data_IF_845414781473
#
_entry.id   IF_845414781473
#
_cell.length_a   1.000
_cell.length_b   1.000
_cell.length_c   1.000
_cell.angle_alpha   90.00
_cell.angle_beta   90.00
_cell.angle_gamma   90.00
#
_symmetry.space_group_name_H-M   'P 1'
#
loop_
_entity.id
_entity.type
_entity.pdbx_description
1 polymer ?
#
# COMPACT_ATOMS: atom_id res chain seq x y z
N UNK A 1 -2.32 -62.19 -31.36
CA UNK A 1 -2.99 -61.66 -30.35
C UNK A 1 -2.87 -61.71 -28.74
N UNK A 2 -1.98 -60.75 -28.73
CA UNK A 2 -2.41 -60.42 -27.05
C UNK A 2 -2.06 -59.09 -26.91
N UNK A 3 -2.97 -58.64 -26.31
CA UNK A 3 -3.49 -57.27 -25.37
C UNK A 3 -2.73 -57.06 -23.97
N UNK A 4 -1.77 -55.77 -23.51
CA UNK A 4 -2.08 -55.25 -22.91
C UNK A 4 -0.52 -54.21 -22.37
N UNK A 5 -0.37 -52.95 -21.95
CA UNK A 5 -1.72 -52.66 -20.85
C UNK A 5 -1.08 -51.04 -20.71
N UNK A 6 -1.76 -50.12 -20.87
CA UNK A 6 -1.62 -48.77 -21.41
C UNK A 6 -2.19 -48.17 -19.37
N UNK A 7 -0.82 -47.59 -19.02
CA UNK A 7 -1.08 -47.13 -17.56
C UNK A 7 -1.27 -45.73 -17.94
N UNK A 8 -2.20 -45.42 -17.37
CA UNK A 8 -3.12 -43.88 -17.03
C UNK A 8 -2.49 -43.62 -15.77
N UNK A 9 -1.50 -42.11 -15.88
CA UNK A 9 -1.22 -41.99 -14.58
C UNK A 9 -1.77 -40.95 -14.48
N UNK A 10 -2.87 -40.63 -13.64
CA UNK A 10 -3.34 -39.78 -13.33
C UNK A 10 -2.79 -38.78 -12.76
N UNK A 11 -2.34 -37.40 -12.79
CA UNK A 11 -1.57 -36.51 -12.08
C UNK A 11 -2.79 -35.46 -11.33
N UNK A 12 -3.11 -35.67 -10.00
CA UNK A 12 -3.76 -34.95 -9.19
C UNK A 12 -2.93 -33.48 -9.35
N UNK A 13 -3.42 -32.66 -9.94
CA UNK A 13 -3.00 -31.22 -9.79
C UNK A 13 -3.91 -30.80 -8.38
N UNK A 14 -3.00 -30.86 -7.22
CA UNK A 14 -3.48 -30.11 -5.99
C UNK A 14 -3.35 -28.16 -6.16
N UNK A 15 -4.45 -27.90 -6.66
CA UNK A 15 -4.49 -26.08 -6.52
C UNK A 15 -4.44 -26.05 -4.93
N UNK A 16 -3.44 -24.94 -4.71
CA UNK A 16 -3.39 -24.52 -3.61
C UNK A 16 -3.68 -22.95 -4.14
N UNK A 17 -5.26 -22.96 -3.63
CA UNK A 17 -5.68 -21.69 -3.58
C UNK A 17 -5.26 -20.95 -2.42
N UNK A 18 -3.82 -19.89 -2.99
CA UNK A 18 -3.61 -18.73 -2.25
C UNK A 18 -4.35 -18.06 -1.18
N UNK A 19 -5.04 -18.13 -0.41
CA UNK A 19 -5.86 -17.10 0.31
C UNK A 19 -4.98 -16.30 0.69
N UNK A 20 -5.11 -14.86 -0.12
CA UNK A 20 -4.74 -13.96 0.32
C UNK A 20 -5.35 -13.36 1.36
N UNK A 21 -4.67 -13.29 2.48
CA UNK A 21 -5.11 -12.48 3.84
C UNK A 21 -5.46 -11.78 3.88
N UNK A 22 -6.18 -11.21 3.27
CA UNK A 22 -6.39 -9.14 3.33
C UNK A 22 -6.47 -8.64 4.61
N UNK A 23 -6.15 -7.37 4.41
CA UNK A 23 -6.51 -6.50 5.86
C UNK A 23 -7.96 -6.69 6.17
N UNK A 24 -8.14 -6.41 7.44
CA UNK A 24 -9.20 -7.04 7.52
C UNK A 24 -9.97 -5.81 8.66
N UNK A 25 -11.33 -5.20 8.25
CA UNK A 25 -11.64 -4.23 9.30
C UNK A 25 -12.24 -4.85 10.33
N UNK A 26 -11.68 -4.44 11.33
CA UNK A 26 -12.32 -5.40 12.65
C UNK A 26 -13.43 -4.24 13.54
N UNK A 27 -14.32 -4.72 13.82
CA UNK A 27 -15.37 -4.08 14.56
C UNK A 27 -15.82 -4.85 16.08
N UNK A 28 -16.18 -3.89 17.27
CA UNK A 28 -17.28 -4.37 18.17
C UNK A 28 -17.57 -3.49 18.29
N UNK A 29 -18.63 -3.71 19.09
CA UNK A 29 -19.74 -2.99 19.95
C UNK A 29 -19.28 -1.81 20.59
N UNK A 30 -20.02 -0.62 20.37
CA UNK A 30 -19.63 0.35 21.30
C UNK A 30 -20.45 0.22 22.90
N UNK A 31 -20.11 1.37 23.54
CA UNK A 31 -20.86 1.40 24.88
C UNK A 31 -22.11 2.13 24.37
N UNK A 32 -22.17 3.12 23.50
CA UNK A 32 -23.45 3.93 22.86
C UNK A 32 -24.11 2.46 22.29
N UNK A 33 -25.21 2.36 22.61
CA UNK A 33 -26.39 1.10 21.53
C UNK A 33 -26.70 1.95 19.94
N UNK A 34 -26.03 1.47 19.29
CA UNK A 34 -25.99 1.28 17.73
C UNK A 34 -24.99 2.12 17.49
N UNK A 35 -23.92 2.22 17.97
CA UNK A 35 -22.63 2.74 17.65
C UNK A 35 -21.54 1.41 17.32
N UNK A 36 -20.77 0.96 16.48
CA UNK A 36 -19.33 0.23 16.57
C UNK A 36 -18.07 0.67 16.91
N UNK A 37 -17.20 0.59 17.62
CA UNK A 37 -15.77 0.72 17.01
C UNK A 37 -14.60 -0.25 16.16
N UNK A 38 -14.73 0.62 15.33
CA UNK A 38 -13.57 -0.27 13.97
C UNK A 38 -12.53 0.33 14.15
N UNK A 39 -11.77 -0.73 13.44
CA UNK A 39 -10.26 -0.81 13.14
C UNK A 39 -9.97 -1.07 11.82
N UNK A 40 -9.70 -0.14 10.77
CA UNK A 40 -9.09 -1.02 9.21
C UNK A 40 -7.64 -0.58 9.15
N UNK A 41 -7.27 -1.24 8.46
CA UNK A 41 -5.62 -1.58 8.26
C UNK A 41 -5.12 -2.74 7.86
N UNK A 42 -3.69 -2.40 7.78
CA UNK A 42 -2.20 -3.21 6.92
C UNK A 42 -2.41 -4.52 8.18
N UNK A 43 -2.33 -5.65 7.66
CA UNK A 43 -1.68 -6.81 8.54
C UNK A 43 0.39 -5.97 9.27
N UNK A 44 0.16 -6.55 10.40
CA UNK A 44 1.66 -6.18 10.98
C UNK A 44 3.11 -6.72 10.48
N UNK A 45 3.05 -7.37 10.05
CA UNK A 45 4.22 -8.46 8.90
C UNK A 45 4.25 -7.18 7.49
N UNK A 46 3.17 -7.05 7.13
CA UNK A 46 2.99 -6.30 5.18
C UNK A 46 3.50 -4.85 6.41
N UNK A 47 3.25 -3.85 7.52
CA UNK A 47 3.81 -2.78 7.86
C UNK A 47 5.28 -3.09 8.16
N UNK A 48 6.01 -3.59 8.81
CA UNK A 48 7.07 -4.06 9.05
C UNK A 48 7.78 -4.23 7.66
N UNK A 49 7.83 -4.87 6.51
CA UNK A 49 8.15 -5.15 5.21
C UNK A 49 8.19 -4.01 4.68
N UNK A 50 6.81 -3.49 4.98
CA UNK A 50 7.40 -1.87 4.25
C UNK A 50 7.96 -0.33 4.97
N UNK A 51 8.61 -1.26 5.73
CA UNK A 51 8.72 0.29 6.83
C UNK A 51 10.35 0.52 5.74
N UNK A 52 10.24 1.75 5.77
CA UNK A 52 11.76 2.64 5.52
C UNK A 52 11.97 4.03 6.10
N UNK A 53 13.23 4.54 6.73
CA UNK A 53 13.64 5.73 6.92
C UNK A 53 13.92 6.72 5.73
N UNK A 54 14.48 7.49 5.57
CA UNK A 54 14.37 8.72 4.54
C UNK A 54 15.93 8.59 4.31
N UNK A 55 16.30 8.71 3.37
CA UNK A 55 17.64 8.91 3.27
C UNK A 55 18.52 10.13 2.89
N UNK A 56 17.28 11.04 2.64
CA UNK A 56 17.61 12.42 2.77
C UNK A 56 16.39 13.47 3.15
N UNK A 57 17.16 14.52 4.07
CA UNK A 57 16.14 15.17 4.34
C UNK A 57 14.86 15.89 3.89
N UNK A 58 14.81 15.56 2.80
CA UNK A 58 14.00 16.27 1.98
C UNK A 58 13.23 14.98 1.27
N UNK A 59 13.11 14.10 1.56
CA UNK A 59 13.38 12.26 0.75
C UNK A 59 11.97 11.92 1.55
N UNK A 60 10.92 12.58 2.33
CA UNK A 60 9.95 11.99 2.52
C UNK A 60 9.15 11.71 1.51
N UNK A 61 8.76 12.21 0.64
CA UNK A 61 7.87 11.65 -0.85
C UNK A 61 8.48 10.24 -0.80
N UNK A 62 9.89 10.93 -1.28
CA UNK A 62 10.49 9.31 -2.25
C UNK A 62 10.80 7.96 -1.58
N UNK A 63 10.75 8.07 0.04
CA UNK A 63 10.74 7.50 1.06
C UNK A 63 9.16 6.47 0.98
N UNK A 64 8.03 7.60 1.22
CA UNK A 64 6.84 7.10 1.21
C UNK A 64 6.18 6.40 -0.01
N UNK A 65 6.73 6.84 -1.46
CA UNK A 65 6.68 6.26 -2.85
C UNK A 65 7.36 4.82 -2.73
N UNK A 66 8.63 4.75 -2.01
CA UNK A 66 9.33 3.37 -1.86
C UNK A 66 8.69 2.02 -1.10
N UNK A 67 8.10 3.19 0.15
CA UNK A 67 7.47 1.57 0.91
C UNK A 67 5.98 1.19 0.47
N UNK A 68 5.42 2.24 -0.88
CA UNK A 68 4.18 1.82 -1.49
C UNK A 68 4.45 0.55 -2.15
N UNK A 69 5.55 1.02 -2.51
CA UNK A 69 6.05 -0.03 -4.08
C UNK A 69 6.41 -1.15 -3.34
N UNK A 70 7.03 -1.18 -2.13
CA UNK A 70 7.26 -2.80 -1.32
C UNK A 70 6.44 -3.00 -0.60
N UNK A 71 5.00 -2.54 -0.63
CA UNK A 71 3.54 -3.00 -0.55
C UNK A 71 2.94 -4.23 -1.88
N UNK A 72 3.59 -3.77 -2.60
CA UNK A 72 3.38 -4.48 -4.10
C UNK A 72 4.32 -5.57 -4.52
N UNK A 73 5.65 -5.47 -3.24
CA UNK A 73 6.49 -6.74 -3.77
C UNK A 73 7.68 -6.26 -4.58
N UNK A 74 7.33 -4.63 -4.67
CA UNK A 74 8.40 -4.49 -5.64
C UNK A 74 9.94 -3.35 -4.97
N UNK A 75 10.96 -3.58 -4.97
CA UNK A 75 11.97 -2.88 -4.19
C UNK A 75 12.45 -1.73 -4.99
N UNK A 76 11.68 -0.71 -5.01
CA UNK A 76 12.65 0.51 -5.53
C UNK A 76 13.28 1.44 -4.43
N UNK A 77 14.55 1.78 -4.65
CA UNK A 77 15.13 2.61 -3.89
C UNK A 77 14.96 3.65 -4.03
N UNK A 78 15.23 4.52 -2.58
CA UNK A 78 14.12 6.14 -2.61
C UNK A 78 15.26 7.10 -3.53
N UNK A 79 16.21 6.69 -3.88
CA UNK A 79 17.60 7.77 -5.34
C UNK A 79 16.89 7.58 -6.58
N UNK A 80 16.31 6.27 -6.51
CA UNK A 80 16.03 5.92 -8.13
C UNK A 80 14.58 6.46 -8.43
N UNK A 81 14.02 6.60 -7.29
CA UNK A 81 12.75 7.39 -6.96
C UNK A 81 13.07 8.82 -7.38
N UNK A 82 13.70 9.24 -6.89
CA UNK A 82 14.27 10.75 -7.03
C UNK A 82 15.32 11.03 -8.42
N UNK A 83 15.53 9.99 -8.70
CA UNK A 83 16.27 10.08 -10.08
C UNK A 83 14.89 10.36 -10.97
N UNK A 84 14.17 9.47 -10.81
CA UNK A 84 12.81 9.45 -11.87
C UNK A 84 12.04 10.51 -12.39
N UNK A 85 12.56 11.47 -11.15
CA UNK A 85 11.46 12.90 -10.79
C UNK A 85 12.43 13.94 -11.46
N UNK A 86 14.01 14.11 -10.73
CA UNK A 86 14.51 15.39 -11.32
C UNK A 86 15.85 14.70 -12.36
N UNK A 87 15.84 13.62 -12.79
CA UNK A 87 16.69 13.44 -13.87
C UNK A 87 18.27 12.72 -12.87
N UNK A 88 18.51 13.15 -11.68
CA UNK A 88 19.39 13.46 -10.54
C UNK A 88 19.20 13.17 -9.00
N UNK A 89 19.99 12.26 -8.45
CA UNK A 89 19.64 12.14 -6.83
C UNK A 89 19.79 13.35 -6.30
N UNK A 90 18.81 14.30 -6.34
CA UNK A 90 19.39 15.65 -5.08
C UNK A 90 18.46 15.91 -4.26
N UNK A 91 18.87 16.39 -3.01
CA UNK A 91 17.87 16.68 -1.68
C UNK A 91 16.31 17.61 -1.67
N UNK A 92 16.36 17.45 -2.53
CA UNK A 92 14.67 18.42 -3.17
C UNK A 92 13.38 17.90 -2.73
N UNK A 93 12.78 18.55 -2.14
CA UNK A 93 10.79 17.91 -1.87
C UNK A 93 10.76 18.08 -3.61
N UNK A 94 9.33 17.66 -3.29
CA UNK A 94 8.09 17.78 -4.51
C UNK A 94 6.96 18.50 -3.68
N UNK A 95 6.45 19.13 -4.92
CA UNK A 95 4.93 19.45 -4.39
C UNK A 95 3.74 18.43 -4.60
N UNK A 96 3.11 18.47 -3.29
CA UNK A 96 2.34 17.38 -3.24
C UNK A 96 1.17 16.42 -4.52
N UNK A 97 1.12 17.96 -5.15
CA UNK A 97 0.28 17.39 -6.72
C UNK A 97 1.54 16.77 -7.61
N UNK A 98 2.69 16.32 -7.18
CA UNK A 98 3.14 15.31 -8.26
C UNK A 98 3.23 14.00 -7.71
N UNK A 99 2.88 13.44 -6.60
CA UNK A 99 3.02 12.20 -6.35
C UNK A 99 1.92 11.55 -6.52
N UNK A 100 0.83 11.85 -7.48
CA UNK A 100 -0.28 11.24 -7.67
C UNK A 100 0.00 10.94 -9.56
N UNK A 101 1.37 11.82 -10.22
CA UNK A 101 1.51 11.84 -11.72
C UNK A 101 2.87 10.61 -10.84
N UNK A 102 3.51 11.01 -10.13
CA UNK A 102 4.69 9.83 -10.24
C UNK A 102 4.65 8.48 -9.30
N UNK A 103 3.43 8.24 -8.67
CA UNK A 103 2.78 6.83 -8.56
C UNK A 103 2.31 6.30 -9.59
N UNK A 104 1.64 6.94 -10.69
CA UNK A 104 0.40 6.49 -11.86
C UNK A 104 1.57 5.75 -12.73
N UNK A 105 2.55 4.92 -12.51
CA UNK A 105 2.78 4.76 -13.82
C UNK A 105 3.82 3.27 -13.49
N UNK A 106 4.16 2.47 -14.44
CA UNK A 106 4.99 1.22 -14.48
C UNK A 106 6.41 1.33 -13.27
N UNK A 107 6.53 0.97 -12.13
CA UNK A 107 7.77 1.20 -11.80
C UNK A 107 8.60 -0.83 -11.78
N UNK A 108 9.38 -0.81 -11.46
CA UNK A 108 10.55 -2.05 -11.87
C UNK A 108 11.87 -1.66 -11.09
N UNK A 109 12.16 -3.14 -10.00
CA UNK A 109 13.06 -3.06 -9.15
C UNK A 109 13.97 -4.02 -10.10
N UNK A 110 15.94 -3.99 -9.61
CA UNK A 110 16.77 -4.60 -10.23
C UNK A 110 16.60 -5.90 -10.02
N UNK A 111 15.63 -6.32 -9.77
CA UNK A 111 15.00 -8.33 -9.87
C UNK A 111 14.64 -8.42 -10.62
N UNK A 112 14.05 -7.20 -12.01
CA UNK A 112 13.28 -8.10 -12.69
C UNK A 112 11.79 -7.50 -11.96
N UNK A 113 11.46 -7.50 -11.29
CA UNK A 113 10.14 -7.37 -10.94
C UNK A 113 9.39 -6.33 -10.83
N UNK A 114 7.88 -6.05 -11.35
CA UNK A 114 7.33 -5.24 -11.69
C UNK A 114 5.99 -4.72 -11.20
N UNK A 115 5.90 -3.37 -11.11
CA UNK A 115 4.35 -3.08 -10.66
C UNK A 115 4.26 -1.83 -11.48
N UNK A 116 2.95 -1.72 -12.29
CA UNK A 116 1.63 -0.46 -12.99
C UNK A 116 1.09 -0.31 -11.69
N UNK A 117 1.16 0.80 -11.38
CA UNK A 117 0.18 1.48 -10.51
C UNK A 117 -0.74 2.08 -11.08
N UNK A 118 -2.20 2.52 -10.62
CA UNK A 118 -2.88 3.80 -10.94
C UNK A 118 -3.58 4.26 -9.83
N UNK A 119 -3.06 5.68 -9.63
CA UNK A 119 -3.42 6.25 -8.45
C UNK A 119 -4.84 7.47 -8.84
N UNK A 120 -5.20 7.61 -7.58
CA UNK A 120 -5.86 8.79 -7.68
C UNK A 120 -5.51 9.62 -6.21
N UNK A 121 -5.80 11.34 -6.42
CA UNK A 121 -5.34 11.99 -5.64
C UNK A 121 -7.05 12.77 -5.50
N UNK A 122 -6.69 12.95 -4.12
CA UNK A 122 -7.72 13.95 -2.89
C UNK A 122 -7.37 14.59 -2.36
N UNK A 123 -7.77 16.12 -2.55
CA UNK A 123 -7.51 17.45 -1.57
C UNK A 123 -8.32 18.04 -1.19
N UNK A 124 -8.25 18.68 -0.02
CA UNK A 124 -9.14 19.69 0.76
C UNK A 124 -10.11 18.74 1.38
N UNK A 125 -11.45 19.22 1.35
CA UNK A 125 -12.22 18.78 1.83
C UNK A 125 -12.43 16.98 1.32
N UNK A 126 -12.02 16.75 0.77
CA UNK A 126 -12.31 14.97 0.18
C UNK A 126 -10.72 14.45 0.60
N UNK A 127 -9.58 14.99 1.08
CA UNK A 127 -8.47 14.63 1.54
C UNK A 127 -8.60 13.72 3.25
N UNK A 128 -9.75 13.32 3.50
CA UNK A 128 -10.31 12.85 5.00
C UNK A 128 -9.76 11.58 4.81
N UNK A 129 -9.27 10.80 6.26
CA UNK A 129 -8.17 10.01 6.58
C UNK A 129 -9.79 8.83 6.60
N UNK A 130 -10.92 9.31 7.26
CA UNK A 130 -12.11 8.49 7.15
C UNK A 130 -13.13 8.33 6.34
N UNK A 131 -12.79 8.55 5.53
CA UNK A 131 -13.53 8.65 4.10
C UNK A 131 -13.88 6.89 3.73
N UNK A 132 -14.71 6.82 3.17
CA UNK A 132 -15.20 5.51 2.46
C UNK A 132 -14.12 4.44 1.62
N UNK A 133 -13.63 5.34 0.66
CA UNK A 133 -12.52 5.50 0.04
C UNK A 133 -11.13 4.87 1.00
N UNK A 134 -10.89 5.66 1.48
CA UNK A 134 -9.70 5.48 2.24
C UNK A 134 -9.29 3.94 3.45
N UNK A 135 -10.94 3.50 4.05
CA UNK A 135 -11.43 2.53 4.81
C UNK A 135 -11.09 1.36 3.69
N UNK A 136 -11.57 1.37 2.75
CA UNK A 136 -11.84 0.69 2.05
C UNK A 136 -10.36 0.00 1.14
N UNK A 137 -9.33 1.04 1.20
CA UNK A 137 -8.22 0.74 0.50
C UNK A 137 -7.31 0.27 1.80
N UNK A 138 -7.43 0.62 2.70
CA UNK A 138 -6.94 0.17 4.16
C UNK A 138 -7.51 -1.71 3.91
N UNK A 139 -8.50 -1.61 4.43
CA UNK A 139 -9.74 -2.85 4.07
C UNK A 139 -8.93 -4.07 2.91
N UNK A 140 -8.33 -3.37 1.91
CA UNK A 140 -8.08 -4.25 0.84
C UNK A 140 -6.36 -4.25 0.55
N UNK A 141 -5.20 -3.98 2.19
CA UNK A 141 -4.17 -3.81 2.08
C UNK A 141 -3.54 -3.07 1.28
N UNK A 142 -4.21 -1.81 0.61
CA UNK A 142 -3.35 -0.99 0.07
C UNK A 142 -3.19 0.19 0.86
N UNK A 143 -1.83 0.33 0.95
CA UNK A 143 -1.36 1.89 2.16
C UNK A 143 -1.47 3.24 1.06
N UNK A 144 -2.02 3.69 1.77
CA UNK A 144 -2.10 5.46 1.04
C UNK A 144 -1.19 6.18 1.49
N UNK A 145 -0.76 7.18 0.91
CA UNK A 145 -0.06 8.09 0.76
C UNK A 145 -0.83 9.01 1.42
N UNK A 146 0.21 9.60 2.67
CA UNK A 146 -1.02 11.30 3.31
C UNK A 146 0.17 12.33 3.49
N UNK A 147 -0.41 13.42 2.85
CA UNK A 147 0.43 14.65 2.73
C UNK A 147 0.01 15.52 3.60
N UNK A 148 0.96 15.83 4.97
CA UNK A 148 1.19 16.76 5.75
C UNK A 148 1.60 18.13 5.31
N UNK A 149 1.48 18.96 6.05
CA UNK A 149 2.33 20.25 5.60
C UNK A 149 3.98 20.24 5.81
N UNK A 150 4.92 19.91 4.64
CA UNK A 150 5.95 19.99 4.31
C UNK A 150 6.31 18.47 4.84
N UNK A 151 5.75 16.75 4.87
CA UNK A 151 5.45 16.09 4.99
C UNK A 151 4.69 15.27 3.99
N UNK A 152 5.22 13.86 3.77
CA UNK A 152 4.91 12.57 3.29
C UNK A 152 4.53 11.48 3.89
N UNK A 153 3.95 10.91 4.21
CA UNK A 153 3.34 10.09 5.31
C UNK A 153 2.76 8.46 4.59
N UNK A 154 2.82 7.25 5.13
CA UNK A 154 2.11 5.98 4.71
C UNK A 154 0.94 5.83 5.16
N UNK A 155 0.15 6.16 5.57
CA UNK A 155 -1.33 5.37 6.29
C UNK A 155 -1.16 4.30 6.15
N UNK A 156 -1.62 3.55 7.37
CA UNK A 156 -1.38 2.18 7.85
C UNK A 156 -2.51 1.60 7.96
N UNK A 157 -3.14 2.22 9.67
CA UNK A 157 -4.11 2.21 10.06
C UNK A 157 -4.93 3.54 10.29
N UNK A 158 -6.41 3.37 10.47
CA UNK A 158 -7.70 3.63 10.82
C UNK A 158 -8.31 3.06 11.90
N UNK A 159 -8.47 4.08 13.49
CA UNK A 159 -9.70 3.84 13.83
C UNK A 159 -10.31 4.77 14.07
N UNK A 160 -11.80 4.34 14.09
CA UNK A 160 -13.01 5.01 13.83
C UNK A 160 -14.25 4.33 14.39
N UNK A 161 -14.92 5.68 15.00
CA UNK A 161 -16.60 4.91 15.83
C UNK A 161 -17.65 4.83 13.70
N UNK A 162 -18.64 3.94 14.17
CA UNK A 162 -19.40 3.77 13.12
C UNK A 162 -21.11 3.85 13.70
N UNK A 163 -21.49 4.42 12.99
CA UNK A 163 -23.46 4.53 13.32
C UNK A 163 -23.78 3.44 12.60
N UNK A 164 -24.44 2.39 13.01
CA UNK A 164 -24.90 1.41 12.42
C UNK A 164 -26.55 1.05 11.18
N UNK A 165 -26.70 2.37 11.64
CA UNK A 165 -28.34 2.65 11.16
C UNK A 165 -27.65 3.06 9.61
N UNK A 166 -26.46 4.70 9.83
CA UNK A 166 -26.56 5.52 8.70
C UNK A 166 -24.88 5.34 8.36
N UNK A 167 -24.09 4.06 8.77
CA UNK A 167 -23.00 4.52 8.23
C UNK A 167 -21.91 5.22 8.37
N UNK A 168 -22.37 6.23 8.98
CA UNK A 168 -21.73 7.88 9.85
C UNK A 168 -20.43 7.39 9.74
N UNK A 169 -19.45 7.71 10.01
CA UNK A 169 -18.01 7.50 10.52
C UNK A 169 -17.56 8.74 11.50
N UNK A 170 -17.26 8.82 12.54
CA UNK A 170 -16.26 9.06 13.28
C UNK A 170 -14.84 9.20 13.48
N UNK A 171 -13.75 9.51 12.63
CA UNK A 171 -12.53 9.15 12.98
C UNK A 171 -12.54 9.39 14.43
N UNK A 172 -11.51 8.65 15.04
CA UNK A 172 -11.11 8.55 16.26
C UNK A 172 -9.20 8.57 16.27
N UNK A 173 -8.61 7.83 15.25
CA UNK A 173 -7.23 8.31 14.92
C UNK A 173 -6.87 7.85 14.08
N UNK A 174 -5.57 7.83 13.48
CA UNK A 174 -4.90 7.02 12.30
C UNK A 174 -3.43 6.32 12.86
N UNK A 175 -2.85 5.57 12.24
CA UNK A 175 -1.60 5.24 12.38
C UNK A 175 -0.81 5.35 10.66
N UNK A 176 0.56 5.42 10.71
CA UNK A 176 1.10 5.94 9.80
C UNK A 176 2.46 5.47 9.61
N UNK A 177 3.19 5.10 8.87
CA UNK A 177 4.71 4.79 8.72
C UNK A 177 5.54 6.35 8.38
N UNK A 178 6.16 6.71 9.55
CA UNK A 178 6.85 8.36 8.83
C UNK A 178 8.15 7.76 8.69
N UNK A 179 8.67 8.46 7.20
CA UNK A 179 9.84 8.08 7.14
C UNK A 179 11.00 9.57 7.76
N UNK A 180 10.36 10.07 8.35
CA UNK A 180 11.54 11.03 9.04
C UNK A 180 12.08 10.49 10.63
N UNK A 181 11.50 9.54 10.86
CA UNK A 181 11.77 8.78 12.07
C UNK A 181 11.91 7.35 11.80
N UNK A 182 12.76 6.52 13.07
CA UNK A 182 12.39 5.10 13.10
C UNK A 182 10.61 4.11 13.32
N UNK A 183 10.10 4.66 12.61
CA UNK A 183 8.80 3.86 12.79
C UNK A 183 7.13 4.27 12.46
N UNK A 184 6.29 4.05 13.64
CA UNK A 184 4.72 4.94 13.55
C UNK A 184 4.69 5.93 14.22
N UNK A 185 3.70 6.81 13.06
CA UNK A 185 3.22 7.86 13.73
C UNK A 185 2.00 7.90 13.90
N UNK A 186 1.37 8.45 15.36
CA UNK A 186 -0.12 8.43 15.52
C UNK A 186 -0.89 9.77 14.73
N UNK A 187 -1.41 10.27 13.89
CA UNK A 187 -2.27 11.27 13.25
C UNK A 187 -3.71 11.17 13.96
N UNK A 188 -3.84 12.62 14.75
CA UNK A 188 -5.30 12.45 15.40
C UNK A 188 -6.13 13.24 14.30
N UNK A 189 -7.61 12.76 14.63
CA UNK A 189 -8.41 13.27 13.99
C UNK A 189 -8.41 14.24 12.54
N UNK A 190 -7.96 15.42 13.59
CA UNK A 190 -8.09 16.75 13.06
C UNK A 190 -6.75 17.02 12.07
N UNK A 191 -6.05 15.94 11.74
CA UNK A 191 -4.65 16.18 10.85
C UNK A 191 -4.72 17.20 10.04
N UNK A 192 -4.10 18.18 10.02
CA UNK A 192 -4.05 18.81 8.62
C UNK A 192 -3.61 18.17 7.25
N UNK A 193 -4.41 17.91 6.69
CA UNK A 193 -4.35 16.74 5.50
C UNK A 193 -4.66 17.52 4.69
N UNK A 194 -3.17 17.63 3.88
CA UNK A 194 -3.01 18.36 2.40
C UNK A 194 -3.75 18.04 1.52
N UNK A 195 -3.10 16.55 0.97
CA UNK A 195 -3.73 15.49 -0.11
C UNK A 195 -3.32 13.89 0.36
N UNK A 196 -4.65 13.06 0.24
CA UNK A 196 -4.24 11.73 -0.02
C UNK A 196 -4.00 11.44 -1.03
N UNK A 197 -3.42 10.67 -1.33
CA UNK A 197 -3.16 9.78 -2.63
C UNK A 197 -2.87 8.36 -2.85
N UNK A 198 -4.40 7.66 -3.21
CA UNK A 198 -4.71 6.11 -2.90
C UNK A 198 -3.95 5.68 -4.32
N UNK A 199 -3.39 4.47 -4.02
CA UNK A 199 -2.58 3.41 -5.41
C UNK A 199 -2.92 1.97 -5.63
N UNK A 200 -2.80 1.48 -6.72
CA UNK A 200 -3.38 -0.07 -6.55
C UNK A 200 -2.87 -0.56 -7.62
N UNK A 201 -2.70 -1.42 -8.12
CA UNK A 201 -2.04 -2.10 -9.67
C UNK A 201 -3.16 -1.80 -10.48
N UNK A 202 -2.45 -1.39 -11.97
CA UNK A 202 -3.57 -1.20 -13.32
C UNK A 202 -3.64 -2.19 -14.01
N UNK A 203 -4.67 -2.41 -13.65
CA UNK A 203 -5.77 -4.35 -14.38
C UNK A 203 -5.22 -4.94 -13.51
N UNK A 204 -5.64 -6.11 -13.91
CA UNK A 204 -5.10 -7.80 -12.84
C UNK A 204 -4.07 -8.22 -12.58
N UNK A 205 -3.10 -7.64 -13.41
CA UNK A 205 -1.67 -7.69 -13.20
C UNK A 205 -1.51 -8.16 -12.11
N UNK A 206 -1.44 -9.17 -11.70
CA UNK A 206 -0.20 -9.86 -10.22
C UNK A 206 0.63 -9.58 -10.58
N UNK A 207 1.97 -9.18 -10.14
CA UNK A 207 2.71 -9.00 -9.78
C UNK A 207 3.93 -10.23 -10.69
N UNK A 208 3.94 -9.48 -11.82
CA UNK A 208 4.64 -10.66 -12.50
C UNK A 208 6.27 -10.91 -12.38
N UNK A 209 6.39 -11.66 -11.68
CA UNK A 209 7.46 -12.81 -11.62
C UNK A 209 8.24 -12.74 -12.29
N UNK A 210 9.42 -12.16 -13.36
CA UNK A 210 9.91 -12.51 -14.61
C UNK A 210 10.78 -13.61 -13.92
N UNK A 211 9.95 -15.07 -14.69
CA UNK A 211 10.71 -16.32 -14.47
C UNK A 211 12.39 -16.03 -14.69
N UNK A 212 13.15 -16.51 -13.69
CA UNK A 212 14.10 -16.79 -14.03
C UNK A 212 14.38 -17.75 -14.38
N UNK A 213 14.83 -18.34 -15.59
CA UNK A 213 15.21 -19.02 -16.23
C UNK A 213 16.12 -19.41 -16.03
N UNK A 214 16.41 -20.97 -14.85
CA UNK A 214 17.88 -21.10 -14.64
C UNK A 214 18.51 -21.71 -16.01
N UNK A 215 19.33 -21.05 -16.72
CA UNK A 215 20.26 -21.33 -17.67
C UNK A 215 21.21 -22.54 -17.09
N UNK A 216 20.99 -24.18 -17.10
CA UNK A 216 21.54 -25.02 -16.22
C UNK A 216 23.23 -24.99 -17.58
N UNK A 217 24.00 -24.79 -16.87
CA UNK A 217 25.40 -25.11 -17.32
C UNK A 217 25.80 -26.36 -17.74
N UNK A 218 25.89 -26.73 -18.53
CA UNK A 218 26.49 -28.14 -19.22
C UNK A 218 27.94 -28.29 -19.05
#
# INVERSE_FOLDING_TARGET
>A
MRFGQWATILAFLAMFTATQARAETKCRPAAEAGVEHCVSGLRADAVAEMRQTQRASQWCWAAAVSMVLRSYGVRVPQEQVVRQHWGSAVDIGVPPAVLGTLLNRRWNDASGRAVSLASDVRAGAQARLGSPEVLQDLQDGRPVVVVLPGHAVVLVQVEFQRRRDSGAVQLLGAVALDPAREGLRTLKPDAAVVQVTRSAPAGGDQVASAGVEAEAIH
#
